data_IF_780236296698
#
_entry.id   IF_780236296698
#
_cell.length_a   1.000
_cell.length_b   1.000
_cell.length_c   1.000
_cell.angle_alpha   90.00
_cell.angle_beta   90.00
_cell.angle_gamma   90.00
#
_symmetry.space_group_name_H-M   'P 1'
#
loop_
_entity.id
_entity.type
_entity.pdbx_description
1 polymer ?
#
# COMPACT_ATOMS: atom_id res chain seq x y z
N UNK A 1 -1.97 -14.86 19.27
CA UNK A 1 -0.95 -13.82 19.06
C UNK A 1 -0.99 -13.64 17.34
N UNK A 2 -0.11 -14.53 16.94
CA UNK A 2 0.50 -14.86 15.61
C UNK A 2 -1.01 -15.10 14.37
N UNK A 3 -1.71 -15.92 14.97
CA UNK A 3 -2.63 -16.47 14.10
C UNK A 3 -3.78 -15.09 14.18
N UNK A 4 -4.24 -14.28 15.29
CA UNK A 4 -5.02 -13.12 15.03
C UNK A 4 -4.14 -12.54 14.02
N UNK A 5 -2.75 -12.12 14.18
CA UNK A 5 -2.34 -11.27 13.36
C UNK A 5 -2.23 -11.77 11.45
N UNK A 6 -2.36 -12.82 11.68
CA UNK A 6 -2.07 -13.25 10.09
C UNK A 6 -3.81 -13.68 9.58
N UNK A 7 -4.70 -13.64 10.49
CA UNK A 7 -6.37 -13.28 10.26
C UNK A 7 -6.54 -11.57 9.87
N UNK A 8 -6.44 -10.70 10.47
CA UNK A 8 -6.64 -9.76 10.71
C UNK A 8 -5.30 -8.24 10.14
N UNK A 9 -4.14 -8.46 10.96
CA UNK A 9 -3.48 -7.16 10.45
C UNK A 9 -2.09 -7.86 9.50
N UNK A 10 -2.41 -9.23 8.88
CA UNK A 10 -2.16 -9.62 7.46
C UNK A 10 -2.90 -9.12 5.70
N UNK A 11 -4.36 -8.59 6.50
CA UNK A 11 -5.53 -8.22 4.90
C UNK A 11 -5.52 -6.95 5.67
N UNK A 12 -5.64 -5.89 6.17
CA UNK A 12 -5.99 -4.81 6.78
C UNK A 12 -4.69 -3.85 7.53
N UNK A 13 -3.37 -4.41 7.58
CA UNK A 13 -2.42 -4.19 7.69
C UNK A 13 -2.32 -2.92 9.16
N UNK A 14 -3.18 -3.62 9.93
CA UNK A 14 -3.34 -2.45 11.34
C UNK A 14 -4.48 -3.26 12.14
N UNK A 15 -4.20 -3.38 13.47
CA UNK A 15 -4.56 -4.45 14.44
C UNK A 15 -6.24 -4.53 14.96
N UNK A 16 -6.42 -5.83 14.93
CA UNK A 16 -8.22 -5.27 15.50
C UNK A 16 -9.08 -4.69 16.19
N UNK A 17 -7.78 -4.01 17.17
CA UNK A 17 -8.48 -3.09 18.28
C UNK A 17 -8.87 -1.90 17.81
N UNK A 18 -8.45 -1.61 16.15
CA UNK A 18 -8.41 -0.16 15.84
C UNK A 18 -9.42 -0.09 14.40
N UNK A 19 -9.87 -1.39 14.28
CA UNK A 19 -10.57 -1.75 13.00
C UNK A 19 -12.15 -1.94 13.52
N UNK A 20 -12.79 -1.07 12.41
CA UNK A 20 -13.91 -1.31 12.51
C UNK A 20 -14.64 -2.99 12.30
N UNK A 21 -15.36 -3.27 13.15
CA UNK A 21 -16.34 -4.54 12.46
C UNK A 21 -17.02 -4.52 11.72
N UNK A 22 -17.78 -3.90 11.87
CA UNK A 22 -18.84 -3.47 11.24
C UNK A 22 -18.71 -3.04 9.12
N UNK A 23 -17.83 -2.82 9.26
CA UNK A 23 -17.34 -2.69 7.83
C UNK A 23 -16.56 -3.54 7.68
N UNK A 24 -15.49 -4.41 8.18
CA UNK A 24 -14.74 -5.55 7.53
C UNK A 24 -15.38 -6.92 7.61
N UNK A 25 -16.37 -7.16 8.86
CA UNK A 25 -16.82 -8.53 8.90
C UNK A 25 -18.35 -8.37 8.57
N UNK A 26 -18.56 -9.18 7.74
CA UNK A 26 -18.10 -9.78 6.12
C UNK A 26 -17.36 -8.71 5.51
N UNK A 27 -16.21 -9.32 4.93
CA UNK A 27 -15.66 -7.79 3.79
C UNK A 27 -16.35 -8.55 2.45
N UNK A 28 -16.47 -6.92 2.01
CA UNK A 28 -17.57 -7.46 0.63
C UNK A 28 -16.50 -7.80 -0.68
N UNK A 29 -15.40 -7.61 -0.57
CA UNK A 29 -14.56 -7.78 -1.32
C UNK A 29 -14.83 -9.36 -1.97
N UNK A 30 -14.43 -10.17 -0.67
CA UNK A 30 -14.60 -11.73 -0.73
C UNK A 30 -15.99 -12.22 -0.80
N UNK A 31 -16.66 -11.36 0.09
CA UNK A 31 -17.93 -12.24 -0.06
C UNK A 31 -19.05 -11.77 -1.51
N UNK A 32 -18.01 -11.23 -2.50
CA UNK A 32 -18.90 -10.64 -3.88
C UNK A 32 -17.68 -11.10 -4.77
N UNK A 33 -16.39 -11.15 -4.78
CA UNK A 33 -15.77 -11.54 -5.63
C UNK A 33 -15.57 -13.52 -5.32
N UNK A 34 -15.65 -14.22 -3.91
CA UNK A 34 -14.89 -14.81 -3.73
C UNK A 34 -14.09 -15.07 -2.56
N UNK A 35 -13.72 -16.44 -2.43
CA UNK A 35 -12.42 -16.09 -0.90
C UNK A 35 -10.76 -16.72 -1.63
N UNK A 36 -10.96 -16.66 -2.68
CA UNK A 36 -9.85 -17.12 -3.19
C UNK A 36 -8.82 -15.91 -4.06
N UNK A 37 -7.79 -15.63 -3.49
CA UNK A 37 -6.60 -14.88 -3.53
C UNK A 37 -5.72 -15.27 -4.69
N UNK A 38 -5.20 -14.69 -5.58
CA UNK A 38 -4.19 -15.08 -6.51
C UNK A 38 -2.86 -14.29 -6.69
N UNK A 39 -1.82 -14.98 -6.89
CA UNK A 39 -0.61 -14.62 -6.55
C UNK A 39 -0.35 -14.09 -7.73
N UNK A 40 0.34 -12.69 -8.13
CA UNK A 40 0.82 -12.66 -9.69
C UNK A 40 1.94 -12.47 -9.93
N UNK A 41 2.87 -13.31 -10.29
CA UNK A 41 4.14 -13.70 -10.42
C UNK A 41 4.22 -13.54 -11.86
N UNK A 42 4.26 -12.12 -12.15
CA UNK A 42 4.81 -12.33 -13.71
C UNK A 42 5.69 -11.24 -14.04
N UNK A 43 6.65 -11.18 -15.08
CA UNK A 43 7.81 -10.53 -15.27
C UNK A 43 7.30 -9.28 -15.66
N UNK A 44 5.96 -9.10 -16.19
CA UNK A 44 5.26 -7.74 -16.77
C UNK A 44 5.01 -6.67 -15.57
N UNK A 45 4.70 -7.67 -14.46
CA UNK A 45 4.14 -6.49 -13.35
C UNK A 45 2.40 -6.83 -12.99
N UNK A 46 2.33 -6.64 -12.15
CA UNK A 46 0.61 -6.34 -12.07
C UNK A 46 0.57 -5.08 -12.02
N UNK A 47 1.17 -4.02 -12.55
CA UNK A 47 1.02 -2.87 -13.11
C UNK A 47 0.56 -2.83 -14.91
N UNK A 48 1.41 -3.84 -15.13
CA UNK A 48 0.82 -3.99 -16.45
C UNK A 48 -0.70 -4.04 -17.41
N UNK A 49 -1.40 -3.87 -15.97
CA UNK A 49 -3.09 -3.73 -15.93
C UNK A 49 -3.52 -2.31 -16.31
N UNK A 50 -2.57 -2.15 -15.40
CA UNK A 50 -2.59 -0.07 -15.75
C UNK A 50 -2.32 0.63 -17.22
N UNK A 51 -0.76 -0.18 -17.37
CA UNK A 51 -0.22 0.32 -18.49
C UNK A 51 -1.43 -0.07 -20.09
N UNK A 52 -2.05 -1.33 -19.68
CA UNK A 52 -2.94 -1.94 -20.68
C UNK A 52 -4.26 -0.66 -20.50
N UNK A 53 -5.00 -0.56 -19.58
CA UNK A 53 -5.81 0.56 -19.32
C UNK A 53 -5.64 1.92 -20.27
N UNK A 54 -4.75 2.55 -19.86
CA UNK A 54 -4.15 3.63 -20.40
C UNK A 54 -3.99 3.65 -21.71
N UNK A 55 -3.56 2.57 -22.41
CA UNK A 55 -3.15 2.34 -23.89
C UNK A 55 -4.82 2.54 -24.36
N UNK A 56 -5.46 2.57 -23.79
CA UNK A 56 -6.86 2.58 -24.76
C UNK A 56 -7.05 3.62 -24.79
N UNK A 57 -7.20 4.87 -24.39
CA UNK A 57 -7.53 6.03 -24.57
C UNK A 57 -5.83 7.11 -24.61
N UNK A 58 -4.98 6.73 -24.24
CA UNK A 58 -3.75 7.40 -25.12
C UNK A 58 -3.21 6.95 -25.56
N UNK A 59 -2.13 7.90 -26.71
CA UNK A 59 -1.63 7.60 -27.94
C UNK A 59 -0.65 6.95 -27.23
N UNK A 60 0.15 6.10 -27.82
CA UNK A 60 1.69 5.09 -27.30
C UNK A 60 2.03 4.62 -28.39
N UNK A 61 3.59 4.38 -28.71
CA UNK A 61 4.54 4.45 -29.82
C UNK A 61 4.36 2.84 -29.87
N UNK A 62 5.07 2.62 -31.07
CA UNK A 62 5.34 1.23 -31.62
C UNK A 62 5.88 -0.26 -30.45
N UNK A 63 6.42 0.84 -28.92
CA UNK A 63 7.19 0.06 -28.44
C UNK A 63 5.83 -0.09 -27.02
N UNK A 64 4.80 0.09 -27.11
CA UNK A 64 4.03 0.61 -26.29
C UNK A 64 3.98 1.73 -25.07
N UNK A 65 5.00 2.20 -25.42
CA UNK A 65 5.13 3.20 -23.89
C UNK A 65 4.37 4.58 -24.48
N UNK A 66 3.97 5.22 -23.57
CA UNK A 66 2.65 5.82 -23.78
C UNK A 66 3.64 7.19 -23.93
N UNK A 67 3.09 8.23 -25.02
CA UNK A 67 3.50 9.14 -25.61
C UNK A 67 2.53 10.57 -25.46
N UNK A 68 1.50 10.24 -25.35
CA UNK A 68 0.62 11.47 -25.31
C UNK A 68 1.24 12.67 -24.74
N UNK A 69 1.01 13.89 -24.80
CA UNK A 69 0.71 14.76 -24.22
C UNK A 69 0.38 15.20 -22.93
N UNK A 70 -1.31 14.88 -23.19
CA UNK A 70 -1.69 14.66 -21.90
C UNK A 70 -1.16 14.09 -20.70
N UNK A 71 -0.84 13.06 -20.57
CA UNK A 71 -0.09 12.27 -19.93
C UNK A 71 1.37 13.54 -18.99
N UNK A 72 1.45 13.43 -18.14
CA UNK A 72 2.63 14.61 -17.92
C UNK A 72 3.75 13.96 -16.45
N UNK A 73 4.39 12.99 -16.73
CA UNK A 73 5.20 12.31 -15.89
C UNK A 73 5.88 13.70 -14.91
N UNK A 74 6.85 13.32 -14.02
CA UNK A 74 7.72 14.48 -13.05
C UNK A 74 6.71 15.55 -12.90
N UNK A 75 5.95 15.84 -12.29
CA UNK A 75 4.73 16.44 -12.14
C UNK A 75 3.71 16.39 -10.62
N UNK A 76 4.51 17.13 -9.87
CA UNK A 76 4.29 17.02 -8.66
C UNK A 76 3.82 18.14 -8.31
N UNK A 77 2.04 17.75 -7.90
CA UNK A 77 1.29 19.09 -7.49
C UNK A 77 1.65 19.15 -6.05
N UNK A 78 1.61 20.78 -6.04
CA UNK A 78 2.00 20.99 -4.70
C UNK A 78 0.85 22.22 -3.97
N UNK A 79 -0.27 22.67 -5.18
CA UNK A 79 -1.04 23.65 -4.45
C UNK A 79 -2.18 23.55 -5.48
N UNK A 80 -3.67 23.57 -5.01
CA UNK A 80 -4.63 23.30 -5.99
C UNK A 80 -5.60 24.29 -5.88
N UNK A 81 -5.47 25.83 -6.43
CA UNK A 81 -6.83 26.77 -6.02
C UNK A 81 -8.11 26.39 -6.57
N UNK A 82 -9.25 26.99 -6.03
CA UNK A 82 -10.52 26.90 -6.64
C UNK A 82 -11.62 27.62 -6.20
N UNK A 83 -12.26 27.90 -7.56
CA UNK A 83 -13.57 28.63 -7.28
C UNK A 83 -14.92 28.21 -7.84
N UNK A 84 -15.90 29.08 -8.23
CA UNK A 84 -17.12 28.99 -8.51
C UNK A 84 -16.85 28.90 -10.45
N UNK A 85 -15.79 29.69 -10.48
CA UNK A 85 -15.59 29.64 -12.21
C UNK A 85 -14.52 28.08 -12.83
N UNK A 86 -13.30 27.62 -11.98
CA UNK A 86 -12.74 27.06 -12.26
C UNK A 86 -11.64 26.44 -11.12
N UNK A 87 -10.60 26.11 -11.72
CA UNK A 87 -9.39 25.84 -10.80
C UNK A 87 -7.72 25.97 -11.43
N UNK A 88 -7.03 26.29 -10.93
CA UNK A 88 -5.73 26.21 -10.86
C UNK A 88 -4.66 25.46 -9.78
N UNK A 89 -3.79 24.50 -10.80
CA UNK A 89 -3.44 23.20 -10.34
C UNK A 89 -1.97 24.15 -10.16
N UNK A 90 -0.75 24.13 -9.37
CA UNK A 90 0.38 24.54 -9.52
C UNK A 90 1.36 23.18 -9.07
N UNK A 91 2.51 22.72 -10.09
CA UNK A 91 3.42 21.68 -9.48
C UNK A 91 4.77 22.82 -8.86
N UNK A 92 5.31 21.76 -8.42
CA UNK A 92 6.82 21.81 -7.82
C UNK A 92 7.67 22.12 -8.98
N UNK A 93 7.61 22.18 -9.84
CA UNK A 93 8.49 22.97 -11.03
C UNK A 93 7.72 24.54 -11.98
N UNK A 94 6.93 24.89 -10.26
CA UNK A 94 6.14 26.35 -10.68
C UNK A 94 5.37 26.26 -12.15
N UNK A 95 4.87 25.45 -12.95
CA UNK A 95 4.02 25.48 -14.05
C UNK A 95 2.48 25.45 -13.41
N UNK A 96 1.91 26.38 -14.08
CA UNK A 96 0.84 26.17 -13.84
C UNK A 96 -0.59 25.89 -14.92
N UNK A 97 -1.27 25.13 -14.38
CA UNK A 97 -2.44 24.31 -15.11
C UNK A 97 -3.94 25.32 -14.58
N UNK A 98 -4.97 25.59 -15.67
CA UNK A 98 -6.01 25.57 -15.69
C UNK A 98 -7.30 24.87 -16.03
N UNK A 99 -7.94 24.53 -15.65
CA UNK A 99 -9.14 24.12 -15.97
C UNK A 99 -10.59 24.01 -15.69
N UNK A 100 -11.52 23.39 -15.90
CA UNK A 100 -12.79 23.76 -15.32
C UNK A 100 -13.27 22.91 -14.07
N UNK A 101 -12.45 21.57 -13.74
CA UNK A 101 -12.29 20.65 -12.71
C UNK A 101 -11.00 20.24 -12.79
N UNK A 102 -10.52 19.74 -10.88
CA UNK A 102 -9.56 18.67 -11.15
C UNK A 102 -9.81 17.44 -10.04
N UNK A 103 -9.29 16.19 -10.81
CA UNK A 103 -9.88 14.95 -10.11
C UNK A 103 -8.43 14.96 -9.29
N UNK A 104 -8.55 14.55 -7.88
CA UNK A 104 -7.42 14.21 -6.76
C UNK A 104 -7.08 12.98 -6.87
N UNK A 105 -6.44 12.19 -7.11
CA UNK A 105 -6.13 10.81 -7.03
C UNK A 105 -5.23 10.02 -6.46
N UNK A 106 -4.26 11.10 -5.77
CA UNK A 106 -3.27 10.76 -4.08
C UNK A 106 -3.73 10.00 -3.28
N UNK A 107 -3.43 9.45 -2.80
CA UNK A 107 -3.36 8.37 -1.51
C UNK A 107 -3.83 9.32 -0.09
N UNK A 108 -5.02 8.60 0.55
CA UNK A 108 -5.31 9.51 1.64
C UNK A 108 -4.40 9.63 2.88
N UNK A 109 -2.84 9.04 2.78
CA UNK A 109 -1.99 9.50 3.05
C UNK A 109 -1.04 11.00 2.86
N UNK A 110 -1.18 11.01 1.62
CA UNK A 110 -1.23 12.36 1.07
C UNK A 110 -1.83 13.59 1.37
N UNK A 111 -3.06 13.81 1.03
CA UNK A 111 -4.23 13.98 1.81
C UNK A 111 -4.07 14.20 3.56
N UNK A 112 -3.58 13.70 3.90
CA UNK A 112 -3.19 13.85 5.17
C UNK A 112 -2.15 14.63 5.18
N UNK A 113 -0.93 14.54 4.12
CA UNK A 113 0.61 15.13 4.21
C UNK A 113 -0.02 16.59 4.08
N UNK A 114 1.37 17.97 3.68
CA UNK A 114 1.16 19.02 3.39
C UNK A 114 1.84 19.03 1.79
N UNK A 115 1.87 18.00 1.62
CA UNK A 115 2.19 18.19 0.06
C UNK A 115 1.46 18.88 -0.87
N UNK A 116 -0.29 18.74 -0.86
CA UNK A 116 -0.92 19.17 -1.80
C UNK A 116 -1.75 20.22 -0.80
N UNK A 117 -1.40 21.69 -1.01
CA UNK A 117 -2.45 22.82 -0.64
C UNK A 117 -3.24 23.23 -1.06
N UNK A 118 -4.68 23.09 -0.34
CA UNK A 118 -5.63 23.23 -1.23
C UNK A 118 -5.67 25.19 -0.95
N UNK A 119 -6.65 25.94 -1.57
CA UNK A 119 -7.17 27.60 -1.78
C UNK A 119 -8.16 27.56 -2.54
N UNK A 120 -9.16 27.97 -1.93
CA UNK A 120 -9.12 28.07 -0.32
C UNK A 120 -9.22 26.85 0.33
N UNK A 121 -8.60 26.60 1.43
CA UNK A 121 -8.85 25.35 2.43
C UNK A 121 -9.62 24.58 2.21
N UNK A 122 -9.74 23.44 2.54
CA UNK A 122 -10.99 22.50 2.11
C UNK A 122 -11.83 22.88 3.83
N UNK A 123 -13.48 22.66 3.51
CA UNK A 123 -13.86 22.81 4.50
C UNK A 123 -13.95 22.06 5.66
N UNK A 124 -14.57 22.21 6.91
CA UNK A 124 -13.95 21.11 8.28
C UNK A 124 -14.43 20.05 7.80
N UNK A 125 -15.85 19.60 7.61
CA UNK A 125 -16.26 18.33 7.42
C UNK A 125 -15.13 17.55 6.85
N UNK A 126 -14.56 18.15 5.47
CA UNK A 126 -13.69 17.13 4.52
C UNK A 126 -12.29 17.10 5.12
N UNK A 127 -12.15 18.01 5.83
CA UNK A 127 -10.61 17.96 6.54
C UNK A 127 -10.95 16.76 7.62
N UNK A 128 -11.83 16.46 8.62
CA UNK A 128 -12.15 15.74 9.59
C UNK A 128 -12.44 14.39 9.01
N UNK A 129 -13.12 14.33 7.85
CA UNK A 129 -12.89 12.73 6.73
C UNK A 129 -11.99 12.28 6.40
N UNK A 130 -11.01 12.91 5.99
CA UNK A 130 -9.67 12.80 6.01
C UNK A 130 -9.12 12.08 6.87
N UNK A 131 -8.49 13.27 7.84
CA UNK A 131 -8.07 12.65 9.10
C UNK A 131 -8.51 11.46 9.98
N UNK A 132 -9.60 11.80 9.97
CA UNK A 132 -10.38 10.41 10.69
C UNK A 132 -9.95 8.75 10.12
N UNK A 133 -10.01 8.58 8.27
CA UNK A 133 -9.56 7.26 8.13
C UNK A 133 -8.10 7.43 7.95
N UNK A 134 -7.61 5.90 8.02
CA UNK A 134 -6.65 5.05 7.91
C UNK A 134 -5.68 5.30 7.11
N UNK A 135 -4.42 5.51 6.62
CA UNK A 135 -3.63 5.08 6.03
C UNK A 135 -2.82 4.38 6.38
N UNK A 136 -2.93 3.18 6.27
CA UNK A 136 -1.92 1.54 6.46
C UNK A 136 -1.02 1.70 6.06
N UNK A 137 -0.22 0.32 6.46
CA UNK A 137 1.75 0.46 5.88
C UNK A 137 1.77 -1.08 6.10
N UNK A 138 2.12 -1.62 4.97
CA UNK A 138 1.92 -2.64 4.89
C UNK A 138 3.74 -3.43 4.28
N UNK A 139 4.42 -3.63 4.80
CA UNK A 139 5.71 -4.13 4.11
C UNK A 139 6.22 -5.56 4.02
N UNK A 140 6.41 -5.56 2.57
CA UNK A 140 6.82 -6.60 1.90
C UNK A 140 8.31 -6.58 2.08
N UNK A 141 8.90 -7.32 2.59
CA UNK A 141 10.74 -7.47 3.16
C UNK A 141 11.04 -8.81 2.68
N UNK A 142 11.59 -8.44 1.09
CA UNK A 142 11.96 -9.82 0.58
C UNK A 142 13.53 -9.69 0.99
N UNK A 143 14.08 -10.90 1.44
CA UNK A 143 15.32 -11.29 1.46
C UNK A 143 16.12 -12.30 0.39
N UNK A 144 16.98 -12.59 0.70
CA UNK A 144 17.70 -13.60 -0.77
C UNK A 144 18.61 -14.35 0.11
N UNK A 145 18.95 -15.59 -0.18
CA UNK A 145 19.70 -16.34 0.41
C UNK A 145 21.15 -16.83 -0.31
N UNK A 146 21.97 -17.59 -0.04
CA UNK A 146 22.73 -18.10 -0.57
C UNK A 146 22.58 -19.43 -1.14
N UNK A 147 22.01 -20.37 -0.06
CA UNK A 147 20.94 -21.34 -0.31
C UNK A 147 20.17 -21.54 0.22
N UNK A 148 19.03 -22.32 0.23
CA UNK A 148 17.55 -22.40 0.65
C UNK A 148 18.10 -23.76 1.83
N UNK A 149 17.57 -23.09 3.30
CA UNK A 149 17.45 -23.68 4.67
C UNK A 149 15.62 -23.99 5.17
N UNK A 150 15.11 -23.80 4.39
CA UNK A 150 13.43 -23.64 4.81
C UNK A 150 12.98 -24.92 3.91
N UNK A 151 11.85 -25.72 4.56
CA UNK A 151 11.13 -26.81 4.03
C UNK A 151 10.24 -26.51 2.80
N UNK A 152 10.35 -26.91 1.60
CA UNK A 152 9.13 -27.00 0.38
C UNK A 152 8.42 -27.91 0.42
N UNK A 153 7.19 -27.67 -0.43
CA UNK A 153 6.53 -28.63 -1.05
C UNK A 153 5.02 -28.59 -0.60
N UNK A 154 4.18 -28.91 -0.90
CA UNK A 154 2.95 -28.75 -0.21
C UNK A 154 2.70 -28.33 1.09
N UNK A 155 1.79 -26.84 0.74
CA UNK A 155 1.60 -27.16 2.63
C UNK A 155 2.64 -26.17 2.90
N UNK A 156 3.60 -25.50 2.36
CA UNK A 156 5.18 -24.87 2.98
C UNK A 156 5.64 -23.53 2.32
N UNK A 157 4.67 -23.38 1.23
CA UNK A 157 4.48 -21.52 0.69
C UNK A 157 4.26 -20.49 1.78
N UNK A 158 3.15 -20.71 3.05
CA UNK A 158 2.84 -19.99 4.09
C UNK A 158 3.49 -20.65 5.90
N UNK A 159 4.17 -19.76 6.02
CA UNK A 159 4.55 -20.33 7.47
C UNK A 159 4.87 -18.98 8.56
N UNK A 160 4.80 -19.58 10.13
CA UNK A 160 4.72 -18.22 10.68
C UNK A 160 5.31 -18.41 11.87
N UNK A 161 5.45 -17.54 12.06
CA UNK A 161 6.82 -17.05 13.23
C UNK A 161 6.02 -16.71 14.59
N UNK A 162 6.04 -17.60 15.94
CA UNK A 162 4.93 -17.24 17.27
C UNK A 162 5.66 -16.79 18.27
N UNK A 163 6.41 -15.50 17.67
CA UNK A 163 7.01 -14.08 18.50
C UNK A 163 6.08 -13.77 19.93
N UNK A 164 6.84 -13.89 20.98
CA UNK A 164 6.32 -13.29 21.75
C UNK A 164 5.69 -11.90 21.60
N UNK A 165 6.43 -11.01 20.97
CA UNK A 165 6.00 -9.97 20.43
C UNK A 165 5.30 -9.73 19.27
N UNK A 166 3.76 -9.18 19.40
CA UNK A 166 2.89 -9.17 18.41
C UNK A 166 3.78 -8.53 17.18
N UNK A 167 3.29 -9.36 15.91
CA UNK A 167 3.87 -8.08 14.97
C UNK A 167 5.40 -8.18 14.33
N UNK A 168 5.76 -8.81 15.21
CA UNK A 168 7.75 -8.89 14.83
C UNK A 168 8.22 -10.13 14.02
N UNK A 169 7.75 -9.44 12.82
CA UNK A 169 8.62 -10.44 11.55
C UNK A 169 7.75 -12.43 11.28
N UNK A 170 6.20 -11.77 11.35
CA UNK A 170 5.44 -12.92 11.65
C UNK A 170 5.11 -13.97 10.93
N UNK A 171 4.59 -13.23 9.84
CA UNK A 171 4.43 -13.98 8.44
C UNK A 171 5.15 -13.95 7.30
N UNK A 172 5.67 -15.39 6.94
CA UNK A 172 6.75 -15.62 5.85
C UNK A 172 5.64 -16.20 4.72
N UNK A 173 6.41 -15.99 3.83
CA UNK A 173 6.12 -16.42 2.18
C UNK A 173 7.08 -17.21 1.79
N UNK A 174 7.89 -18.34 1.47
CA UNK A 174 8.75 -18.86 0.10
C UNK A 174 8.23 -18.92 -0.63
N UNK A 175 9.18 -18.36 -1.96
CA UNK A 175 8.94 -17.97 -3.39
C UNK A 175 8.99 -19.09 -4.53
N UNK A 176 9.39 -20.44 -4.08
CA UNK A 176 10.02 -21.36 -5.23
C UNK A 176 8.95 -21.04 -6.23
N UNK A 177 8.00 -21.70 -5.69
CA UNK A 177 6.40 -21.53 -6.96
C UNK A 177 6.35 -21.05 -7.80
N UNK A 178 6.46 -19.38 -7.45
CA UNK A 178 6.56 -18.10 -8.13
C UNK A 178 7.72 -18.19 -9.15
N UNK A 179 9.09 -18.14 -8.32
CA UNK A 179 10.02 -18.00 -8.94
C UNK A 179 11.61 -18.85 -8.22
N UNK A 180 11.71 -20.56 -9.13
CA UNK A 180 12.40 -20.87 -8.93
C UNK A 180 13.76 -20.83 -8.68
N UNK A 181 14.64 -21.31 -7.82
CA UNK A 181 15.87 -20.92 -7.51
C UNK A 181 16.57 -19.68 -7.06
N UNK A 182 15.60 -18.60 -6.70
CA UNK A 182 15.41 -17.32 -6.55
C UNK A 182 16.49 -17.53 -5.08
N UNK A 183 16.23 -18.37 -4.15
CA UNK A 183 16.62 -18.60 -2.92
C UNK A 183 15.93 -17.10 -1.78
N UNK A 184 14.82 -16.75 -2.48
CA UNK A 184 14.32 -15.67 -1.71
C UNK A 184 12.90 -16.17 -0.83
N UNK A 185 13.42 -15.47 0.15
CA UNK A 185 11.98 -15.36 1.20
C UNK A 185 11.30 -13.93 1.29
N UNK A 186 10.20 -13.92 1.21
CA UNK A 186 8.98 -12.57 1.84
C UNK A 186 8.68 -13.07 3.62
N UNK A 187 9.24 -11.80 4.23
CA UNK A 187 8.64 -11.34 5.38
C UNK A 187 7.83 -10.10 5.23
N UNK A 188 6.39 -10.60 5.62
CA UNK A 188 5.54 -9.11 5.85
C UNK A 188 5.32 -8.86 7.33
N UNK A 189 5.73 -7.69 7.55
CA UNK A 189 5.08 -6.61 8.67
C UNK A 189 4.13 -5.53 8.19
N UNK A 190 3.62 -4.83 9.74
CA UNK A 190 2.38 -3.91 8.93
C UNK A 190 2.60 -2.65 10.67
N UNK A 191 1.78 -1.75 10.47
CA UNK A 191 1.68 -0.72 11.19
C UNK A 191 3.16 -0.08 12.07
N UNK A 192 3.05 -0.25 13.03
CA UNK A 192 3.98 0.04 14.26
C UNK A 192 5.24 -0.45 13.89
N UNK A 193 5.58 -1.71 13.07
CA UNK A 193 6.67 -2.61 12.83
C UNK A 193 7.19 -2.20 11.66
N UNK A 194 6.32 -1.63 10.54
CA UNK A 194 6.14 -1.30 9.35
C UNK A 194 7.47 0.21 9.81
N UNK A 195 6.77 0.96 10.23
CA UNK A 195 7.52 2.52 10.81
C UNK A 195 8.65 2.81 11.22
N UNK A 196 9.37 1.57 12.13
CA UNK A 196 9.98 1.00 12.83
C UNK A 196 11.12 0.66 11.76
N UNK A 197 11.32 -0.04 10.91
CA UNK A 197 11.78 -0.97 9.98
C UNK A 197 12.11 0.34 8.98
N UNK A 198 11.00 0.66 8.04
CA UNK A 198 11.51 2.21 7.34
C UNK A 198 12.62 2.79 7.78
N UNK A 199 12.56 3.14 9.35
CA UNK A 199 13.68 4.59 9.91
C UNK A 199 14.66 3.86 10.36
N UNK A 200 15.04 2.72 10.23
CA UNK A 200 16.21 1.87 10.19
C UNK A 200 16.90 1.39 9.00
N UNK A 201 18.22 1.68 9.04
CA UNK A 201 19.23 0.78 7.82
C UNK A 201 18.78 -0.73 7.51
N UNK A 202 18.68 -0.84 6.32
CA UNK A 202 18.57 -2.17 5.64
C UNK A 202 19.16 -3.79 6.43
N UNK A 203 20.81 -3.22 6.14
CA UNK A 203 21.96 -4.11 7.51
C UNK A 203 20.97 -4.11 8.50
N UNK A 204 19.95 -3.59 9.70
CA UNK A 204 19.97 -3.65 10.43
C UNK A 204 18.56 -4.38 11.02
N UNK A 205 18.11 -4.72 9.96
CA UNK A 205 16.86 -4.60 9.60
C UNK A 205 17.10 -6.65 9.13
N UNK A 206 17.94 -6.41 8.15
CA UNK A 206 18.71 -8.40 7.68
C UNK A 206 19.37 -8.93 9.08
N UNK A 207 19.72 -8.19 9.81
CA UNK A 207 20.15 -8.72 11.39
C UNK A 207 19.53 -9.70 11.73
N UNK A 208 18.39 -8.13 12.31
CA UNK A 208 17.05 -9.24 12.98
C UNK A 208 16.50 -9.93 12.67
N UNK A 209 15.82 -10.15 11.05
CA UNK A 209 15.97 -11.05 10.12
C UNK A 209 16.34 -12.10 10.62
N UNK A 210 17.74 -12.46 10.30
CA UNK A 210 18.98 -13.64 10.17
C UNK A 210 18.62 -14.15 11.84
N UNK A 211 18.53 -13.49 12.79
CA UNK A 211 18.27 -13.89 14.07
C UNK A 211 17.02 -14.59 14.40
N UNK A 212 16.18 -14.14 13.57
CA UNK A 212 14.72 -14.83 13.90
C UNK A 212 14.95 -16.01 13.01
N UNK A 213 15.14 -15.95 12.06
CA UNK A 213 15.46 -17.46 10.75
C UNK A 213 16.48 -18.40 11.46
N UNK A 214 17.36 -18.12 12.40
CA UNK A 214 18.11 -19.00 13.11
C UNK A 214 16.96 -19.32 14.19
N UNK A 215 16.75 -18.81 15.24
CA UNK A 215 15.79 -19.01 16.07
C UNK A 215 14.47 -20.28 15.54
N UNK A 216 14.04 -19.85 14.12
CA UNK A 216 13.28 -21.11 13.66
C UNK A 216 13.54 -22.05 13.34
N UNK A 217 14.62 -22.17 12.73
CA UNK A 217 15.26 -23.35 12.05
C UNK A 217 16.50 -23.42 12.84
N UNK A 218 16.83 -23.58 14.20
CA UNK A 218 17.71 -24.02 14.81
C UNK A 218 18.36 -25.67 14.78
N UNK A 219 18.26 -26.28 13.63
CA UNK A 219 18.64 -27.04 13.41
C UNK A 219 19.41 -27.16 11.98
N UNK A 220 19.14 -26.32 11.42
CA UNK A 220 19.81 -25.44 10.15
C UNK A 220 21.14 -24.45 10.37
N UNK A 221 22.06 -25.16 9.32
CA UNK A 221 22.79 -24.35 9.43
C UNK A 221 22.42 -22.87 8.36
N UNK A 222 21.79 -21.79 9.01
CA UNK A 222 20.98 -20.85 8.75
C UNK A 222 22.07 -19.57 8.09
N UNK A 223 22.34 -19.08 6.39
CA UNK A 223 23.28 -18.66 6.16
C UNK A 223 23.00 -16.84 6.21
N UNK A 224 24.19 -15.80 6.32
CA UNK A 224 23.40 -14.88 6.49
C UNK A 224 22.77 -14.71 5.31
N UNK A 225 21.66 -13.45 5.03
CA UNK A 225 21.16 -13.02 3.55
C UNK A 225 22.07 -12.34 2.56
N UNK A 226 22.30 -12.78 1.73
CA UNK A 226 22.86 -12.21 0.28
C UNK A 226 22.83 -10.50 0.12
N UNK A 227 21.06 -10.45 0.31
CA UNK A 227 20.64 -8.87 -0.34
C UNK A 227 19.01 -9.09 0.27
N UNK A 228 18.74 -7.55 0.54
CA UNK A 228 17.56 -7.10 1.21
C UNK A 228 16.65 -6.29 0.13
N UNK A 229 15.76 -6.69 0.06
CA UNK A 229 14.33 -5.40 -0.52
C UNK A 229 13.52 -4.84 1.07
N UNK A 230 13.77 -3.98 1.22
CA UNK A 230 12.81 -3.26 2.35
C UNK A 230 11.89 -1.93 1.51
N UNK A 231 10.60 -1.92 1.05
CA UNK A 231 9.64 -1.18 0.57
C UNK A 231 9.15 -0.04 1.81
N UNK A 232 9.52 1.54 1.24
CA UNK A 232 9.58 2.72 2.30
C UNK A 232 8.37 3.41 1.98
N UNK A 233 6.93 2.77 1.80
CA UNK A 233 5.67 2.96 1.47
C UNK A 233 5.18 4.57 2.27
N UNK A 234 5.91 4.55 3.34
CA UNK A 234 4.94 5.36 4.76
C UNK A 234 6.15 6.31 4.64
N UNK A 235 7.49 6.35 4.31
CA UNK A 235 8.12 7.59 4.28
C UNK A 235 7.61 8.08 2.65
N UNK A 236 7.95 7.48 1.63
CA UNK A 236 7.68 8.16 0.21
C UNK A 236 6.35 9.21 0.73
N UNK A 237 7.04 10.38 -0.03
CA UNK A 237 6.01 11.71 0.43
C UNK A 237 4.91 11.54 -0.97
N UNK A 238 4.88 10.65 -1.60
CA UNK A 238 3.90 10.38 -2.92
C UNK A 238 2.77 9.57 -2.68
N UNK A 239 3.12 8.19 -1.57
CA UNK A 239 2.29 7.38 -1.12
C UNK A 239 2.02 7.77 0.72
N UNK A 240 2.88 7.77 1.10
CA UNK A 240 2.73 7.92 2.97
C UNK A 240 2.07 6.97 3.44
N UNK A 241 2.06 5.29 3.12
CA UNK A 241 2.08 4.17 3.65
C UNK A 241 1.34 3.58 2.06
N UNK A 242 0.56 2.24 2.37
CA UNK A 242 0.33 1.41 1.02
C UNK A 242 -1.24 1.79 0.62
N UNK A 243 -1.86 1.32 1.66
CA UNK A 243 -3.50 1.65 1.47
C UNK A 243 -4.32 2.03 2.72
N UNK A 244 -5.45 2.18 2.60
CA UNK A 244 -7.05 2.80 3.29
C UNK A 244 -7.42 1.59 4.38
N UNK A 245 -7.45 1.76 5.73
CA UNK A 245 -8.00 0.64 6.38
C UNK A 245 -9.65 1.56 7.15
N UNK A 246 -10.77 0.95 7.62
CA UNK A 246 -11.45 1.26 8.16
C UNK A 246 -11.35 1.42 9.41
N UNK A 247 -10.90 2.35 10.00
CA UNK A 247 -11.19 2.50 11.79
C UNK A 247 -12.58 2.50 12.40
N UNK A 248 -12.21 1.87 13.80
CA UNK A 248 -13.36 2.12 14.74
C UNK A 248 -13.80 3.67 14.74
N UNK A 249 -15.12 3.64 14.89
CA UNK A 249 -15.40 5.58 15.12
C UNK A 249 -15.61 6.04 13.55
N UNK A 250 -15.73 5.90 12.74
CA UNK A 250 -15.90 6.40 11.29
C UNK A 250 -16.85 5.59 10.85
N UNK A 251 -18.03 6.07 11.42
CA UNK A 251 -19.75 5.43 10.00
C UNK A 251 -19.74 5.97 8.91
N UNK A 252 -20.65 5.63 8.16
CA UNK A 252 -20.98 5.14 6.88
C UNK A 252 -20.46 6.91 6.01
N UNK A 253 -21.17 7.66 6.96
CA UNK A 253 -21.97 9.27 6.18
C UNK A 253 -20.74 10.17 6.19
N UNK A 254 -19.20 9.41 7.44
CA UNK A 254 -18.21 10.06 7.26
C UNK A 254 -17.61 9.60 6.51
N UNK A 255 -17.59 8.37 5.99
CA UNK A 255 -16.62 7.64 4.80
C UNK A 255 -17.16 8.59 3.28
N UNK A 256 -18.45 8.77 3.27
CA UNK A 256 -19.14 9.25 2.06
C UNK A 256 -18.54 10.47 2.10
N UNK A 257 -18.31 11.18 2.87
CA UNK A 257 -17.76 12.46 3.23
C UNK A 257 -16.23 12.73 2.85
N UNK A 258 -15.67 11.22 2.68
CA UNK A 258 -14.17 11.09 2.21
C UNK A 258 -14.00 11.19 0.70
N UNK A 259 -14.93 10.61 -0.49
CA UNK A 259 -16.06 10.91 -1.63
C UNK A 259 -15.97 11.95 -2.21
N UNK A 260 -17.07 12.57 -1.13
CA UNK A 260 -17.61 13.62 -1.34
C UNK A 260 -17.01 15.08 -2.22
N UNK A 261 -17.53 15.74 -3.82
CA UNK A 261 -16.29 16.64 -3.95
C UNK A 261 -16.30 18.07 -3.27
N UNK A 262 -15.86 19.07 -3.15
CA UNK A 262 -15.53 20.45 -2.64
C UNK A 262 -15.56 20.80 -4.17
N UNK A 263 -16.57 21.85 -4.72
CA UNK A 263 -17.18 22.53 -5.30
C UNK A 263 -16.36 21.81 -6.83
N UNK A 264 -15.59 22.34 -7.29
CA UNK A 264 -14.60 21.50 -8.64
C UNK A 264 -13.86 20.85 -8.13
N UNK A 265 -13.40 20.46 -7.00
CA UNK A 265 -12.46 19.19 -6.47
C UNK A 265 -13.34 18.18 -6.58
N UNK A 266 -12.66 17.33 -7.15
CA UNK A 266 -13.23 15.81 -7.02
C UNK A 266 -12.02 14.91 -6.68
N UNK A 267 -12.63 13.69 -5.86
CA UNK A 267 -11.77 12.65 -5.13
C UNK A 267 -11.65 11.76 -5.58
N UNK A 268 -10.85 10.95 -6.10
CA UNK A 268 -10.88 9.11 -6.21
C UNK A 268 -9.71 8.76 -5.76
N UNK A 269 -9.59 7.37 -5.60
CA UNK A 269 -8.70 6.43 -5.93
C UNK A 269 -9.40 5.25 -4.38
N UNK A 270 -8.47 4.60 -4.20
CA UNK A 270 -9.12 3.30 -3.33
C UNK A 270 -9.71 3.45 -2.19
N UNK A 271 -9.52 4.60 -1.49
CA UNK A 271 -10.14 5.26 0.29
C UNK A 271 -11.53 5.99 -0.44
N UNK A 272 -11.55 6.33 -1.41
CA UNK A 272 -13.35 6.73 -2.53
C UNK A 272 -14.61 5.67 -2.88
N UNK A 273 -13.75 4.40 -2.54
CA UNK A 273 -14.47 2.66 -2.93
C UNK A 273 -15.49 2.84 -2.12
N UNK A 274 -16.47 2.64 -2.40
CA UNK A 274 -17.94 2.46 -2.13
C UNK A 274 -17.52 1.11 -0.61
N UNK A 275 -17.29 0.05 -1.69
CA UNK A 275 -17.30 -1.32 -0.73
C UNK A 275 -15.71 -1.79 -0.72
N UNK A 276 -14.92 -1.40 -1.15
CA UNK A 276 -13.49 -2.30 -2.00
C UNK A 276 -11.88 -1.25 -1.58
N UNK A 277 -12.13 -0.50 -0.63
CA UNK A 277 -10.94 0.31 -0.25
C UNK A 277 -10.05 -0.51 0.63
N UNK A 278 -8.95 -0.35 0.34
CA UNK A 278 -7.73 -1.24 0.14
C UNK A 278 -7.15 -1.96 -0.77
N UNK A 279 -8.01 -2.46 -2.08
CA UNK A 279 -7.77 -2.89 -3.28
C UNK A 279 -7.21 -2.11 -5.02
N UNK A 280 -7.30 -3.32 -5.21
CA UNK A 280 -6.32 -2.99 -6.59
C UNK A 280 -7.95 -2.80 -7.42
#
# INVERSE_FOLDING_TARGET
MILDYFKHDYEFAEPPRVTSLQNVVPLATFRDFGDDVYFVADKRGYEAVVHHLAGQYLEADKARNIVDPRLQLNKVVREISYSGSGVTVRTEDDKVYKADYVMVSTSVGVLQSDLIQFKPRLPAWKVLSIYQFDMAVYTKIFVKFPRKFWPEGKGREFFLYASSRRGYYGVWQELEAPYPDANVLLVTVTDEESRRIEQQSDNQTKAEIVEVLRSMFSGEDVPDATDILVPRWWSDRFYRGTFSNWPIGVNRYEYDQLRAPVGRVYFTGEHTSEHYNGYV
#
